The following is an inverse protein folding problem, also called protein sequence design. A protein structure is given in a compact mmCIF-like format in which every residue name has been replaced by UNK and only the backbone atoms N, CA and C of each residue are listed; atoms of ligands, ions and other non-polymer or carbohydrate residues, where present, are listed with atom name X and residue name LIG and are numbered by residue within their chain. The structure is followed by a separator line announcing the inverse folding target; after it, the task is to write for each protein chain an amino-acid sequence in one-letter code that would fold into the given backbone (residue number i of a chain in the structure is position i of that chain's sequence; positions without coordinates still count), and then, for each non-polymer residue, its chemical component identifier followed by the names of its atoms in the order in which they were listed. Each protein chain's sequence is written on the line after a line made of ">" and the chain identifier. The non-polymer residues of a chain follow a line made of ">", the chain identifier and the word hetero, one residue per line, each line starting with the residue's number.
data_IF_000162234982
#
_entry.id   IF_000162234982
#
_cell.length_a   1.000
_cell.length_b   1.000
_cell.length_c   1.000
_cell.angle_alpha   90.00
_cell.angle_beta   90.00
_cell.angle_gamma   90.00
#
_symmetry.space_group_name_H-M   'P 1'
#
loop_
_entity.id
_entity.type
_entity.pdbx_description
1 polymer ?
#
# COMPACT_ATOMS: atom_id res chain seq x y z
N UNK A 1 -6.36 -5.90 -22.33
CA UNK A 1 -5.70 -5.89 -20.80
C UNK A 1 -6.10 -6.86 -20.08
N UNK A 2 -5.19 -7.96 -19.03
CA UNK A 2 -5.58 -9.24 -18.67
C UNK A 2 -5.95 -9.35 -17.46
N UNK A 3 -6.88 -9.83 -17.32
CA UNK A 3 -8.11 -10.05 -16.22
C UNK A 3 -7.81 -9.65 -14.66
N UNK A 4 -6.21 -10.10 -14.44
CA UNK A 4 -5.49 -10.14 -13.52
C UNK A 4 -5.34 -8.31 -12.83
N UNK A 5 -4.77 -7.53 -14.06
CA UNK A 5 -4.77 -6.06 -13.99
C UNK A 5 -5.69 -5.56 -13.67
N UNK A 6 -7.22 -6.04 -14.47
CA UNK A 6 -7.86 -5.68 -14.19
C UNK A 6 -8.58 -5.37 -12.34
N UNK A 7 -8.18 -6.80 -12.25
CA UNK A 7 -8.86 -6.85 -10.36
C UNK A 7 -7.86 -6.14 -9.61
N UNK A 8 -6.43 -6.25 -9.13
CA UNK A 8 -5.97 -4.90 -9.12
C UNK A 8 -6.10 -3.95 -8.72
N UNK A 9 -6.51 -3.01 -10.34
CA UNK A 9 -7.18 -1.95 -10.54
C UNK A 9 -7.99 -1.61 -9.55
N UNK A 10 -9.37 -2.25 -9.89
CA UNK A 10 -9.98 -2.70 -9.09
C UNK A 10 -10.17 -2.25 -7.75
N UNK A 11 -9.23 -3.39 -7.18
CA UNK A 11 -9.16 -3.31 -5.55
C UNK A 11 -8.59 -2.24 -5.25
N UNK A 12 -7.71 -1.29 -5.54
CA UNK A 12 -6.58 0.06 -5.11
C UNK A 12 -7.86 0.79 -5.34
N UNK A 13 -8.63 0.57 -6.54
CA UNK A 13 -9.82 1.43 -6.89
C UNK A 13 -11.04 1.65 -5.50
N UNK A 14 -10.97 0.27 -5.09
CA UNK A 14 -12.38 0.23 -4.14
C UNK A 14 -11.71 0.62 -2.67
N UNK A 15 -10.23 0.55 -2.83
CA UNK A 15 -9.89 0.30 -1.00
C UNK A 15 -9.34 1.71 -0.81
N UNK A 16 -9.41 3.04 -1.57
CA UNK A 16 -9.39 3.74 -1.65
C UNK A 16 -11.00 4.82 -1.52
N UNK A 17 -11.77 4.16 -0.94
CA UNK A 17 -13.54 4.39 -0.98
C UNK A 17 -13.35 5.51 0.23
N UNK A 18 -14.36 6.28 0.49
CA UNK A 18 -14.67 7.35 1.35
C UNK A 18 -14.21 7.16 2.99
N UNK A 19 -13.97 6.21 3.30
CA UNK A 19 -13.45 6.08 4.59
C UNK A 19 -12.11 6.33 4.59
N UNK A 20 -10.89 5.80 3.47
CA UNK A 20 -10.02 5.92 3.91
C UNK A 20 -9.94 7.72 3.73
N UNK A 21 -11.03 8.46 2.66
CA UNK A 21 -10.65 9.41 2.28
C UNK A 21 -11.00 10.85 3.45
N UNK A 22 -11.78 10.31 4.70
CA UNK A 22 -11.97 11.48 5.11
C UNK A 22 -11.11 11.06 6.49
N UNK A 23 -10.04 9.98 6.57
CA UNK A 23 -9.06 9.89 7.27
C UNK A 23 -7.79 10.39 6.78
N UNK A 24 -7.81 10.47 5.41
CA UNK A 24 -5.93 11.05 4.72
C UNK A 24 -6.51 12.43 4.99
N UNK A 25 -8.19 13.22 4.30
CA UNK A 25 -8.04 14.85 4.83
C UNK A 25 -7.74 14.93 6.31
N UNK A 26 -7.71 14.57 7.41
CA UNK A 26 -7.82 15.14 8.56
C UNK A 26 -6.27 14.64 9.09
N UNK A 27 -5.31 13.61 8.81
CA UNK A 27 -4.11 13.19 8.75
C UNK A 27 -3.31 13.99 7.90
N UNK A 28 -3.67 14.34 6.94
CA UNK A 28 -2.88 15.07 5.31
C UNK A 28 -1.87 15.80 5.74
N UNK A 29 -1.78 16.98 6.77
CA UNK A 29 -0.51 18.04 7.14
C UNK A 29 0.83 16.56 7.72
N UNK A 30 0.57 15.61 8.45
CA UNK A 30 1.25 14.69 9.17
C UNK A 30 1.63 13.73 8.05
N UNK A 31 0.99 13.13 7.18
CA UNK A 31 1.50 12.08 6.16
C UNK A 31 2.63 13.00 5.46
N UNK A 32 2.05 14.52 5.07
CA UNK A 32 3.14 14.91 3.94
C UNK A 32 4.19 15.14 4.48
N UNK A 33 4.52 15.41 6.09
CA UNK A 33 5.51 15.53 6.43
C UNK A 33 6.50 14.44 6.58
N UNK A 34 6.04 13.56 6.84
CA UNK A 34 6.39 12.01 7.51
C UNK A 34 6.64 11.24 5.81
N UNK A 35 6.42 11.44 4.78
CA UNK A 35 6.38 11.24 3.37
C UNK A 35 7.56 12.03 2.84
N UNK A 36 7.91 13.50 3.33
CA UNK A 36 8.83 13.74 3.19
C UNK A 36 10.60 12.87 3.40
N UNK A 37 10.29 12.51 5.15
CA UNK A 37 11.39 11.92 5.41
C UNK A 37 11.80 10.60 4.68
N UNK A 38 10.65 10.28 4.52
CA UNK A 38 10.60 8.79 4.40
C UNK A 38 11.35 8.56 2.83
N UNK A 39 11.06 9.39 1.63
CA UNK A 39 11.69 9.33 0.28
C UNK A 39 13.47 10.02 0.60
N UNK A 40 13.45 10.65 1.16
CA UNK A 40 14.72 10.91 1.48
C UNK A 40 15.50 9.94 2.36
N UNK A 41 15.37 9.32 3.28
CA UNK A 41 15.61 8.06 3.81
C UNK A 41 15.85 6.86 2.87
N UNK A 42 15.04 6.70 2.25
CA UNK A 42 14.80 5.27 1.05
C UNK A 42 16.20 5.68 -0.17
N UNK A 43 16.60 7.02 -0.29
CA UNK A 43 17.38 7.62 -1.36
C UNK A 43 18.68 7.43 -0.51
N UNK A 44 18.40 7.87 0.59
CA UNK A 44 20.45 8.58 1.02
C UNK A 44 20.32 7.04 2.30
N UNK A 45 19.87 6.56 2.60
CA UNK A 45 20.03 5.47 3.30
C UNK A 45 18.86 4.02 3.08
N UNK A 46 19.39 3.26 2.02
CA UNK A 46 18.72 1.78 1.92
C UNK A 46 18.82 1.12 3.23
N UNK A 47 17.69 0.38 3.45
CA UNK A 47 17.81 -0.63 4.37
C UNK A 47 17.96 -0.12 6.01
N UNK A 48 17.72 1.24 6.05
CA UNK A 48 18.01 2.13 7.67
C UNK A 48 15.94 2.25 7.84
N UNK A 49 15.79 2.18 9.13
CA UNK A 49 14.40 2.19 9.36
C UNK A 49 14.95 2.93 10.51
N UNK A 50 13.92 3.74 11.22
CA UNK A 50 13.62 4.95 12.59
C UNK A 50 13.17 3.69 13.51
N UNK A 51 12.35 3.26 13.36
CA UNK A 51 11.04 2.50 14.31
C UNK A 51 11.41 0.75 14.38
N UNK A 52 11.07 0.57 12.92
CA UNK A 52 11.01 -1.02 12.69
C UNK A 52 12.03 -1.40 12.81
N UNK A 53 13.14 -2.81 13.04
CA UNK A 53 13.92 -3.37 13.49
C UNK A 53 14.30 -4.22 11.81
N UNK A 54 15.23 -4.56 11.30
CA UNK A 54 15.67 -4.86 9.97
C UNK A 54 14.42 -5.92 9.87
N UNK A 55 14.65 -7.16 10.57
CA UNK A 55 13.39 -8.57 10.51
C UNK A 55 12.20 -7.85 10.40
N UNK A 56 11.76 -7.16 11.11
CA UNK A 56 10.24 -6.19 11.02
C UNK A 56 10.16 -5.68 9.82
N UNK A 57 11.31 -4.65 9.47
CA UNK A 57 11.08 -4.60 7.97
C UNK A 57 10.76 -5.36 7.10
N UNK A 58 11.41 -6.39 7.13
CA UNK A 58 11.65 -7.69 5.60
C UNK A 58 10.16 -8.51 6.48
N UNK A 59 9.53 -8.83 6.87
CA UNK A 59 8.16 -9.16 7.09
C UNK A 59 7.22 -8.38 6.65
N UNK A 60 7.06 -7.12 6.82
CA UNK A 60 6.29 -5.82 6.67
C UNK A 60 6.14 -6.06 5.35
N UNK A 61 7.31 -5.99 4.77
CA UNK A 61 7.90 -5.84 2.89
C UNK A 61 7.02 -7.22 2.56
N UNK A 62 7.44 -8.36 3.14
CA UNK A 62 6.85 -9.74 2.25
C UNK A 62 5.23 -9.26 2.78
N UNK A 63 4.48 -8.77 3.79
CA UNK A 63 3.12 -8.84 3.67
C UNK A 63 2.82 -7.60 3.11
N UNK A 64 3.09 -6.70 2.80
CA UNK A 64 3.20 -5.58 1.45
C UNK A 64 2.95 -6.30 -0.08
N UNK A 65 4.17 -7.08 -0.12
CA UNK A 65 4.20 -7.41 -0.90
C UNK A 65 3.56 -8.63 -1.80
N UNK A 66 2.94 -9.11 -0.68
CA UNK A 66 1.13 -10.50 -1.05
C UNK A 66 0.31 -9.22 -1.45
N UNK A 67 -0.15 -8.23 -0.90
CA UNK A 67 -1.16 -7.31 -0.79
C UNK A 67 -1.39 -6.71 -2.31
N UNK A 68 0.22 -6.09 -2.19
CA UNK A 68 0.23 -5.59 -3.91
C UNK A 68 1.66 -6.15 -4.72
N UNK A 69 1.64 -6.92 -5.02
CA UNK A 69 2.59 -8.07 -5.23
C UNK A 69 2.80 -7.60 -7.08
N UNK A 70 4.59 -7.82 -7.33
CA UNK A 70 4.98 -7.37 -8.55
C UNK A 70 4.65 -8.49 -9.66
N UNK A 71 4.59 -8.11 -10.69
CA UNK A 71 4.43 -8.76 -11.98
C UNK A 71 5.25 -7.89 -13.11
N UNK A 72 4.61 -7.96 -14.33
CA UNK A 72 4.15 -7.08 -15.67
C UNK A 72 4.41 -5.50 -15.13
N UNK A 73 3.54 -5.50 -13.38
CA UNK A 73 3.62 -3.87 -12.96
C UNK A 73 4.31 -4.08 -11.58
N UNK A 74 5.14 -2.72 -11.50
CA UNK A 74 5.51 -2.64 -10.25
C UNK A 74 4.50 -3.41 -8.79
N UNK A 75 5.20 -3.20 -7.82
CA UNK A 75 4.25 -4.13 -6.65
C UNK A 75 4.97 -2.91 -5.26
N UNK A 76 4.72 -3.33 -4.39
CA UNK A 76 5.06 -2.28 -3.10
C UNK A 76 6.21 -2.66 -2.58
N UNK A 77 6.78 -3.63 -2.96
CA UNK A 77 8.38 -3.50 -3.35
C UNK A 77 9.03 -2.49 -3.42
N UNK A 78 8.61 -2.80 -4.89
CA UNK A 78 9.43 -1.36 -5.92
C UNK A 78 9.14 -0.14 -5.61
N UNK A 79 7.77 0.09 -5.09
CA UNK A 79 7.37 1.45 -4.68
C UNK A 79 7.95 1.84 -3.34
N UNK A 80 8.50 0.94 -2.83
CA UNK A 80 9.16 1.50 -1.64
C UNK A 80 8.25 1.36 -0.24
N UNK A 81 7.25 0.90 -0.18
CA UNK A 81 6.17 0.96 0.90
C UNK A 81 6.19 0.88 2.47
N UNK A 82 7.25 -0.14 2.59
CA UNK A 82 7.78 -0.30 3.70
C UNK A 82 8.85 0.96 4.33
N UNK A 83 8.95 1.95 3.58
CA UNK A 83 9.65 3.40 4.26
C UNK A 83 8.53 3.99 4.62
N UNK A 84 7.63 3.89 3.75
CA UNK A 84 6.12 4.85 4.27
C UNK A 84 5.43 3.98 5.40
N UNK A 85 5.51 3.02 5.31
CA UNK A 85 4.79 2.31 7.01
C UNK A 85 5.66 2.40 7.89
N UNK A 86 6.83 2.72 7.72
CA UNK A 86 8.18 2.64 9.57
C UNK A 86 8.10 4.10 9.21
N UNK A 87 8.03 5.33 8.44
CA UNK A 87 7.83 6.68 8.72
C UNK A 87 6.31 7.05 9.70
N UNK A 88 5.41 6.35 8.82
CA UNK A 88 4.09 6.46 9.41
C UNK A 88 3.46 6.28 11.07
N UNK A 89 4.44 4.97 10.88
CA UNK A 89 4.94 4.46 12.85
C UNK A 89 5.37 4.99 13.64
N UNK A 90 6.89 6.25 13.05
CA UNK A 90 7.64 7.26 13.73
C UNK A 90 6.75 8.68 14.17
N UNK A 91 5.29 8.71 13.17
CA UNK A 91 4.87 9.85 13.38
C UNK A 91 2.89 9.95 13.52
N UNK A 92 2.51 9.83 12.05
CA UNK A 92 0.97 9.84 12.58
C UNK A 92 0.21 8.92 12.95
N UNK A 93 0.73 7.68 12.87
CA UNK A 93 -0.01 6.07 12.93
C UNK A 93 0.91 5.53 14.44
N UNK A 94 1.80 6.61 15.23
CA UNK A 94 2.13 5.73 15.89
C UNK A 94 1.41 4.68 17.25
N UNK A 95 0.52 5.30 16.99
CA UNK A 95 -0.50 4.53 17.80
C UNK A 95 -0.95 3.07 17.28
N UNK A 96 -0.44 3.16 16.45
CA UNK A 96 -0.45 1.60 15.41
C UNK A 96 0.58 0.96 15.61
N UNK A 97 1.99 1.45 16.35
CA UNK A 97 2.67 0.22 16.35
C UNK A 97 2.82 -1.20 17.33
N UNK A 98 2.08 -0.86 18.41
CA UNK A 98 1.40 -2.42 19.19
C UNK A 98 0.68 -2.69 18.24
N UNK A 99 -0.05 -2.36 17.09
CA UNK A 99 -0.86 -3.86 16.33
C UNK A 99 0.29 -4.32 15.19
N UNK A 100 1.03 -3.48 15.42
CA UNK A 100 1.86 -4.38 14.39
C UNK A 100 3.15 -5.24 15.13
N UNK A 101 3.45 -4.79 16.00
CA UNK A 101 4.26 -5.89 16.75
C UNK A 101 3.74 -6.95 17.08
N UNK A 102 2.10 -6.64 17.40
CA UNK A 102 1.65 -8.21 18.19
C UNK A 102 1.02 -8.83 16.58
N UNK A 103 1.20 -8.15 15.54
CA UNK A 103 0.90 -8.92 14.45
C UNK A 103 1.62 -9.58 13.65
N UNK A 104 2.82 -8.93 13.96
CA UNK A 104 4.02 -9.81 13.29
C UNK A 104 4.62 -10.84 13.98
N UNK A 105 4.37 -10.67 15.53
CA UNK A 105 4.73 -12.17 16.36
C UNK A 105 4.35 -12.95 16.03
N UNK A 106 2.70 -12.82 16.13
CA UNK A 106 1.49 -13.69 15.84
C UNK A 106 1.90 -14.56 14.43
N UNK A 107 1.76 -13.74 13.44
CA UNK A 107 2.06 -14.36 12.41
C UNK A 107 3.56 -15.36 11.84
N UNK A 108 4.37 -15.10 13.08
CA UNK A 108 5.53 -16.04 13.69
C UNK A 108 5.51 -16.68 13.97
N UNK A 109 4.40 -16.89 15.00
CA UNK A 109 4.13 -18.19 15.64
C UNK A 109 3.16 -18.89 14.57
N UNK A 110 2.22 -18.59 13.41
CA UNK A 110 1.53 -19.30 12.80
C UNK A 110 2.60 -20.04 11.56
N UNK A 111 3.77 -19.33 11.26
CA UNK A 111 4.77 -20.00 10.67
C UNK A 111 5.18 -20.64 11.33
N UNK A 112 6.01 -20.59 12.33
CA UNK A 112 6.69 -21.64 12.54
C UNK A 112 5.75 -23.22 13.18
N UNK A 113 4.76 -23.15 13.21
CA UNK A 113 3.43 -24.10 13.49
C UNK A 113 3.39 -24.98 12.09
N UNK A 114 3.08 -24.24 10.80
CA UNK A 114 2.92 -24.65 9.83
C UNK A 114 4.04 -24.86 9.02
N UNK A 115 4.97 -24.44 8.89
CA UNK A 115 6.28 -24.33 8.23
C UNK A 115 7.73 -24.14 9.37
N UNK A 116 7.84 -24.83 9.94
CA UNK A 116 9.42 -25.23 10.90
C UNK A 116 10.36 -24.94 10.18
N UNK A 117 10.41 -25.09 9.08
CA UNK A 117 11.87 -24.21 8.30
C UNK A 117 12.05 -22.86 8.03
N UNK A 118 10.75 -22.73 7.72
CA UNK A 118 10.89 -20.88 8.01
C UNK A 118 11.01 -20.71 9.01
N UNK A 119 12.38 -19.25 9.28
CA UNK A 119 12.87 -18.85 10.48
C UNK A 119 11.89 -17.32 10.40
N UNK A 120 11.20 -17.22 10.00
CA UNK A 120 9.82 -16.09 10.09
C UNK A 120 9.17 -16.20 8.80
N UNK A 121 7.38 -15.65 8.61
CA UNK A 121 7.48 -15.14 7.49
C UNK A 121 7.62 -14.82 6.29
N UNK A 122 8.74 -13.67 6.35
CA UNK A 122 9.59 -13.49 5.22
C UNK A 122 10.36 -14.64 4.42
N UNK A 123 10.54 -15.64 5.28
CA UNK A 123 11.65 -16.59 4.77
C UNK A 123 10.62 -17.95 4.12
N UNK A 124 9.35 -17.80 3.82
CA UNK A 124 7.72 -18.62 3.81
C UNK A 124 8.20 -17.96 2.28
N UNK A 125 7.59 -19.25 1.30
CA UNK A 125 7.57 -18.96 -0.42
C UNK A 125 6.48 -17.87 0.14
N UNK A 126 6.09 -17.55 -1.31
CA UNK A 126 5.44 -16.83 -1.98
C UNK A 126 3.83 -17.39 -1.52
N UNK A 127 3.70 -19.18 -1.60
CA UNK A 127 2.20 -19.42 -1.59
C UNK A 127 1.83 -20.25 -0.12
N UNK A 128 2.89 -20.30 0.57
CA UNK A 128 2.82 -20.36 2.28
C UNK A 128 2.64 -19.04 2.78
N UNK A 129 3.31 -17.74 2.51
CA UNK A 129 2.69 -16.54 3.24
C UNK A 129 1.03 -16.51 2.78
N UNK A 130 0.83 -16.60 1.07
CA UNK A 130 -0.29 -16.00 0.89
C UNK A 130 -1.62 -16.87 1.99
N UNK A 131 -0.98 -18.72 2.37
CA UNK A 131 -2.00 -19.61 2.99
C UNK A 131 -1.81 -18.34 4.45
N UNK A 132 -0.44 -18.29 5.12
CA UNK A 132 -0.71 -17.71 6.41
C UNK A 132 -1.49 -16.40 6.30
N UNK A 133 -1.55 -15.45 5.21
CA UNK A 133 -2.29 -14.65 5.72
C UNK A 133 -3.34 -14.72 5.17
N UNK A 134 -3.95 -16.00 4.82
CA UNK A 134 -6.22 -16.31 4.67
C UNK A 134 -6.04 -17.07 5.86
N UNK A 135 -5.10 -17.49 6.38
CA UNK A 135 -5.52 -18.05 7.90
C UNK A 135 -5.81 -17.32 9.20
N UNK A 136 -4.71 -16.01 8.73
CA UNK A 136 -4.52 -14.92 9.56
C UNK A 136 -5.99 -14.34 9.91
N UNK A 137 -6.52 -13.74 8.43
CA UNK A 137 -7.60 -13.52 8.18
C UNK A 137 -8.86 -14.05 8.58
N UNK A 138 -8.58 -14.97 8.52
CA UNK A 138 -9.90 -16.27 8.57
C UNK A 138 -10.70 -16.47 7.49
N UNK A 139 -10.32 -16.09 6.50
CA UNK A 139 -10.62 -16.60 4.80
C UNK A 139 -11.00 -17.92 4.83
N UNK A 140 -10.07 -18.45 5.36
CA UNK A 140 -10.10 -20.10 4.95
C UNK A 140 -11.79 -20.68 5.11
N UNK A 141 -12.74 -20.43 3.49
CA UNK A 141 -13.14 -21.52 3.15
C UNK A 141 -14.66 -20.62 3.08
N UNK A 142 -15.34 -19.33 3.13
CA UNK A 142 -16.18 -18.89 2.82
C UNK A 142 -16.39 -17.56 1.83
N UNK A 143 -16.25 -17.86 0.57
CA UNK A 143 -16.59 -16.49 0.08
C UNK A 143 -17.72 -15.99 -0.14
N UNK A 144 -17.98 -14.93 0.77
CA UNK A 144 -18.62 -13.65 1.41
C UNK A 144 -18.33 -13.11 2.67
N UNK A 145 -17.31 -11.85 2.42
CA UNK A 145 -17.04 -11.74 3.77
C UNK A 145 -17.48 -10.15 4.21
N UNK A 146 -18.55 -10.17 4.97
CA UNK A 146 -19.17 -8.91 5.70
C UNK A 146 -18.93 -9.63 7.10
N UNK A 147 -17.62 -9.56 7.95
CA UNK A 147 -17.08 -10.05 9.33
C UNK A 147 -16.36 -10.56 9.55
N UNK A 148 -15.89 -10.25 10.81
CA UNK A 148 -14.86 -10.18 11.65
C UNK A 148 -14.75 -11.93 11.76
N UNK A 149 -13.68 -12.79 11.31
CA UNK A 149 -13.90 -13.89 12.08
C UNK A 149 -12.10 -14.23 12.08
N UNK A 150 -11.41 -13.46 13.16
CA UNK A 150 -10.11 -14.15 13.40
C UNK A 150 -10.35 -13.19 14.65
N UNK A 151 -9.11 -13.64 15.65
CA UNK A 151 -9.09 -12.94 17.15
C UNK A 151 -9.03 -11.36 16.66
N UNK A 152 -9.59 -10.59 17.07
CA UNK A 152 -9.94 -9.10 17.14
C UNK A 152 -8.20 -8.22 16.51
N UNK A 153 -7.24 -8.99 17.13
CA UNK A 153 -6.15 -7.85 16.89
C UNK A 153 -5.40 -8.72 16.03
N UNK A 154 -5.43 -9.58 14.95
CA UNK A 154 -5.22 -10.19 13.84
C UNK A 154 -6.06 -9.57 12.44
N UNK A 155 -7.40 -9.43 12.84
CA UNK A 155 -8.24 -8.37 11.60
C UNK A 155 -7.66 -7.00 11.62
N UNK A 156 -7.33 -6.86 13.05
CA UNK A 156 -6.80 -5.19 13.03
C UNK A 156 -5.56 -5.09 12.83
N UNK A 157 -4.30 -6.03 12.84
CA UNK A 157 -3.12 -6.14 11.94
C UNK A 157 -3.48 -5.65 10.47
N UNK A 158 -4.08 -6.91 10.36
CA UNK A 158 -3.65 -6.84 8.37
C UNK A 158 -5.17 -6.03 8.07
N UNK A 159 -5.90 -5.66 8.22
CA UNK A 159 -6.67 -3.93 7.42
C UNK A 159 -5.48 -2.97 8.06
N UNK A 160 -4.82 -2.81 9.18
CA UNK A 160 -4.01 -1.58 9.05
C UNK A 160 -2.41 -1.84 8.30
N UNK A 161 -2.25 -2.65 8.12
CA UNK A 161 -1.16 -3.01 7.23
C UNK A 161 -1.76 -2.90 5.73
N UNK A 162 -2.79 -3.14 5.71
CA UNK A 162 -3.13 -3.58 4.01
C UNK A 162 -3.97 -1.66 3.44
N UNK A 163 -4.00 -0.98 4.61
CA UNK A 163 -4.32 0.33 4.51
C UNK A 163 -3.28 1.16 4.49
N UNK A 164 -1.99 1.20 5.25
CA UNK A 164 -0.66 1.51 4.91
C UNK A 164 -0.38 1.27 3.82
N UNK A 165 -0.49 -0.30 3.18
CA UNK A 165 0.19 -0.53 2.24
C UNK A 165 -0.27 0.11 0.94
N UNK A 166 -1.51 0.44 0.82
CA UNK A 166 -2.23 1.33 -0.42
C UNK A 166 -2.10 2.83 -0.63
N UNK A 167 -1.86 3.43 0.85
CA UNK A 167 -1.64 4.48 1.22
C UNK A 167 -0.02 4.89 0.79
N UNK A 168 0.68 4.09 1.36
CA UNK A 168 2.54 4.01 0.51
C UNK A 168 2.46 3.89 -0.56
N UNK A 169 1.77 3.14 -1.56
CA UNK A 169 1.90 2.93 -2.45
C UNK A 169 1.23 4.03 -3.51
N UNK A 170 0.16 4.68 -3.51
CA UNK A 170 -0.53 5.31 -4.05
C UNK A 170 -0.37 6.90 -3.82
N UNK A 171 0.15 7.27 -2.54
CA UNK A 171 0.78 8.38 -2.04
C UNK A 171 1.52 8.90 -3.04
N UNK A 172 1.48 10.44 -3.03
CA UNK A 172 2.34 11.50 -3.58
C UNK A 172 4.39 10.87 -3.73
N UNK A 173 5.05 10.46 -4.56
CA UNK A 173 6.47 9.90 -4.26
C UNK A 173 7.20 11.06 -3.05
N UNK A 174 7.09 12.67 -3.33
CA UNK A 174 7.35 13.40 -2.01
C UNK A 174 6.93 12.75 -0.92
N UNK A 175 6.20 11.88 -0.90
CA UNK A 175 5.69 11.02 0.29
C UNK A 175 6.05 9.67 1.22
N UNK A 176 6.96 9.59 0.03
CA UNK A 176 7.88 8.36 0.75
C UNK A 176 7.73 6.77 0.27
N UNK A 177 6.62 6.69 0.00
CA UNK A 177 6.50 5.23 -0.48
C UNK A 177 6.59 5.44 -2.75
N UNK A 178 5.37 4.90 -3.33
CA UNK A 178 5.31 5.07 -4.80
C UNK A 178 6.54 5.41 -5.47
N UNK A 179 7.23 5.11 -4.95
CA UNK A 179 8.93 5.17 -6.06
C UNK A 179 8.62 5.39 -7.09
N UNK A 180 9.68 6.32 -7.80
CA UNK A 180 9.19 6.04 -9.05
C UNK A 180 7.80 6.30 -9.86
N UNK A 181 6.82 6.63 -9.37
CA UNK A 181 5.42 7.23 -9.87
C UNK A 181 5.02 5.48 -10.23
N UNK A 182 5.44 4.35 -9.12
CA UNK A 182 5.60 3.16 -9.42
C UNK A 182 3.93 2.60 -9.18
N UNK A 183 2.96 3.19 -8.48
CA UNK A 183 1.76 3.18 -8.02
C UNK A 183 0.64 3.83 -9.02
N UNK A 184 1.68 5.29 -9.40
CA UNK A 184 0.27 6.14 -10.00
C UNK A 184 0.39 5.22 -11.31
N UNK A 185 1.47 4.56 -12.13
CA UNK A 185 1.61 3.96 -13.15
C UNK A 185 0.91 3.06 -12.94
N UNK A 186 0.38 2.20 -12.19
CA UNK A 186 -0.36 0.99 -11.91
C UNK A 186 -1.80 1.15 -12.47
N UNK A 187 -2.64 2.87 -11.61
CA UNK A 187 -3.73 3.12 -11.84
C UNK A 187 -4.00 4.05 -13.09
N UNK A 188 -2.65 4.36 -13.95
CA UNK A 188 -2.91 5.29 -15.54
C UNK A 188 -2.65 6.62 -14.38
N UNK A 189 -2.63 6.95 -13.59
CA UNK A 189 -2.49 8.29 -13.48
C UNK A 189 -0.78 9.28 -13.69
N UNK A 190 -1.20 9.93 -14.47
CA UNK A 190 0.02 11.07 -15.15
C UNK A 190 0.45 11.40 -14.05
N UNK A 191 1.76 11.81 -13.67
CA UNK A 191 2.67 12.25 -12.57
C UNK A 191 2.73 13.41 -12.21
N UNK A 192 1.97 14.26 -13.29
CA UNK A 192 1.74 15.95 -13.56
C UNK A 192 1.33 16.46 -12.17
N UNK A 193 1.89 17.00 -11.22
CA UNK A 193 1.47 17.77 -9.81
C UNK A 193 0.50 18.76 -10.29
N UNK A 194 0.33 19.23 -11.53
CA UNK A 194 -0.67 20.28 -12.04
C UNK A 194 -1.00 19.82 -13.93
N UNK A 195 -2.66 20.52 -13.75
CA UNK A 195 -3.10 19.90 -14.61
C UNK A 195 -3.73 20.76 -15.43
N UNK A 196 -3.66 21.12 -16.69
CA UNK A 196 -4.46 22.05 -17.30
C UNK A 196 -5.50 21.79 -17.82
N UNK A 197 -6.64 22.49 -18.53
CA UNK A 197 -8.00 21.63 -19.17
C UNK A 197 -7.31 21.13 -19.89
N UNK A 198 -8.33 20.35 -21.04
CA UNK A 198 -9.27 19.85 -20.11
C UNK A 198 -9.12 18.95 -19.02
N UNK A 199 -9.85 18.81 -17.93
CA UNK A 199 -10.22 17.44 -16.93
C UNK A 199 -11.11 16.80 -17.80
N UNK A 200 -11.45 16.35 -18.71
CA UNK A 200 -12.05 15.02 -19.05
C UNK A 200 -13.99 15.70 -19.12
N UNK A 201 -14.78 14.73 -19.44
CA UNK A 201 -15.89 15.13 -19.40
C UNK A 201 -16.94 16.23 -18.43
N UNK A 202 -15.91 16.36 -17.60
CA UNK A 202 -16.94 17.46 -16.46
C UNK A 202 -16.57 18.97 -17.54
N UNK A 203 -15.33 18.86 -18.55
CA UNK A 203 -14.98 20.09 -18.75
C UNK A 203 -15.80 20.81 -19.73
N UNK A 204 -16.47 19.97 -20.58
CA UNK A 204 -17.13 20.40 -22.01
C UNK A 204 -17.85 21.80 -21.68
N UNK A 205 -17.98 22.55 -20.57
CA UNK A 205 -18.77 23.53 -21.18
C UNK A 205 -17.51 24.89 -20.39
N UNK A 206 -16.68 24.49 -20.07
CA UNK A 206 -15.07 25.44 -20.30
C UNK A 206 -14.72 25.77 -21.48
N UNK A 207 -14.53 27.53 -20.89
CA UNK A 207 -14.17 28.34 -22.32
C UNK A 207 -12.68 27.83 -22.75
N UNK A 208 -12.49 27.33 -24.07
CA UNK A 208 -11.52 26.69 -24.54
C UNK A 208 -11.56 25.96 -25.11
N UNK A 209 -12.34 24.27 -23.97
CA UNK A 209 -12.50 22.81 -24.36
C UNK A 209 -12.28 22.82 -25.87
N UNK A 210 -12.51 23.22 -26.69
CA UNK A 210 -12.78 22.65 -28.19
C UNK A 210 -11.17 23.08 -28.69
N UNK A 211 -10.91 24.11 -28.23
CA UNK A 211 -9.19 24.15 -28.72
C UNK A 211 -8.47 22.99 -28.06
N UNK A 212 -8.63 22.80 -26.62
CA UNK A 212 -7.65 22.24 -26.06
C UNK A 212 -7.64 21.03 -26.52
N UNK A 213 -9.13 20.27 -26.91
CA UNK A 213 -9.18 18.89 -27.55
C UNK A 213 -8.71 18.84 -28.79
N UNK A 214 -8.77 19.66 -29.60
CA UNK A 214 -7.85 19.61 -30.83
C UNK A 214 -6.56 19.92 -30.98
N UNK A 215 -5.80 20.20 -29.98
CA UNK A 215 -4.37 20.34 -29.78
C UNK A 215 -3.71 18.95 -29.38
N UNK A 216 -4.84 18.09 -28.12
CA UNK A 216 -4.88 16.74 -27.85
C UNK A 216 -4.77 15.86 -28.73
N UNK A 217 -5.41 16.18 -29.65
CA UNK A 217 -5.77 14.65 -31.38
C UNK A 217 -4.23 15.08 -32.02
N UNK A 218 -4.15 16.20 -31.59
CA UNK A 218 -2.49 16.12 -32.72
C UNK A 218 -1.34 15.65 -32.40
N UNK A 219 -1.29 15.16 -31.26
CA UNK A 219 -0.06 14.63 -30.48
C UNK A 219 -0.32 12.91 -29.97
#
# INVERSE_FOLDING_TARGET
>A
MKPYQAARRNFLLQASGAAGAAWISAQWPAVVTAAQHAHAAAKNSPGKFEVLSTEQARQVEAVASQIIPSGELPGAREAGVVYFIDRALKTFASEDLPVYEKGLEHLNQLTAEKYPRAKSFADASAGQQEELLKELTGEEGKGEHHGRIGPAESSDFFETIRLHTVFGFLADPAAGGNRDYAGWKVIGRDPAHTFSPPYGSYDKDYPGWEAAKAEMEKK
#
